data_IF_533722211909
#
_entry.id   IF_533722211909
#
_cell.length_a   1.000
_cell.length_b   1.000
_cell.length_c   1.000
_cell.angle_alpha   90.00
_cell.angle_beta   90.00
_cell.angle_gamma   90.00
#
_symmetry.space_group_name_H-M   'P 1'
#
loop_
_entity.id
_entity.type
_entity.pdbx_description
1 polymer ?
#
# COMPACT_ATOMS: atom_id res chain seq x y z
N UNK A 1 -6.24 -1.34 -8.20
CA UNK A 1 -7.90 -1.75 -7.66
C UNK A 1 -7.86 -2.62 -7.00
N UNK A 2 -7.01 -3.34 -6.33
CA UNK A 2 -7.30 -4.22 -5.10
C UNK A 2 -8.43 -3.62 -3.61
N UNK A 3 -7.11 -2.68 -3.37
CA UNK A 3 -7.57 -1.81 -2.40
C UNK A 3 -8.86 -1.30 -2.28
N UNK A 4 -9.11 -0.43 -3.54
CA UNK A 4 -10.77 0.22 -3.96
C UNK A 4 -12.06 -0.74 -3.81
N UNK A 5 -11.42 -2.33 -4.23
CA UNK A 5 -12.67 -3.40 -3.96
C UNK A 5 -12.82 -3.55 -2.57
N UNK A 6 -11.66 -3.76 -1.87
CA UNK A 6 -11.26 -3.44 -0.13
C UNK A 6 -12.26 -2.26 0.26
N UNK A 7 -12.05 -0.91 0.32
CA UNK A 7 -12.67 0.26 0.47
C UNK A 7 -14.07 -0.29 0.28
N UNK A 8 -14.46 -0.38 -0.75
CA UNK A 8 -16.33 -0.69 -1.20
C UNK A 8 -16.67 -1.79 -0.27
N UNK A 9 -16.36 -2.78 0.41
CA UNK A 9 -16.73 -3.70 1.34
C UNK A 9 -16.56 -3.32 2.78
N UNK A 10 -15.76 -2.10 3.26
CA UNK A 10 -15.55 -1.78 4.55
C UNK A 10 -14.42 -1.49 5.27
N UNK A 11 -13.46 -2.17 4.29
CA UNK A 11 -12.28 -2.77 5.08
C UNK A 11 -11.28 -1.29 4.70
N UNK A 12 -10.66 -0.87 6.00
CA UNK A 12 -9.60 -0.09 6.09
C UNK A 12 -8.58 0.38 5.71
N UNK A 13 -7.86 0.77 4.92
CA UNK A 13 -6.34 0.72 4.17
C UNK A 13 -5.16 1.08 5.18
N UNK A 14 -4.45 0.22 4.92
CA UNK A 14 -3.11 0.18 5.61
C UNK A 14 -2.53 0.87 4.29
N UNK A 15 -1.19 1.60 3.95
CA UNK A 15 -0.87 1.90 2.58
C UNK A 15 -0.01 3.24 2.71
N UNK A 16 1.09 3.52 1.98
CA UNK A 16 1.95 4.33 1.66
C UNK A 16 1.05 5.50 0.61
N UNK A 17 1.39 6.61 0.91
CA UNK A 17 0.72 7.62 0.15
C UNK A 17 1.30 8.01 -0.88
N UNK A 18 0.72 6.76 -2.18
CA UNK A 18 1.20 6.97 -3.22
C UNK A 18 -0.38 6.32 -4.16
N UNK A 19 0.09 6.39 -5.42
CA UNK A 19 -1.15 5.84 -6.53
C UNK A 19 -2.47 6.15 -6.14
N UNK A 20 -3.64 4.98 -5.97
CA UNK A 20 -4.94 5.26 -5.64
C UNK A 20 -5.38 5.64 -4.51
N UNK A 21 -4.11 5.63 -3.29
CA UNK A 21 -4.31 5.75 -1.94
C UNK A 21 -4.61 7.23 -1.75
N UNK A 22 -3.43 8.37 -2.58
CA UNK A 22 -3.94 9.52 -2.13
C UNK A 22 -5.56 10.27 -2.68
N UNK A 23 -6.12 9.86 -3.87
CA UNK A 23 -7.78 9.97 -3.37
C UNK A 23 -8.28 9.20 -2.88
N UNK A 24 -7.89 8.36 -1.86
CA UNK A 24 -8.60 7.65 -1.22
C UNK A 24 -8.50 8.48 -0.29
N UNK A 25 -7.34 9.21 0.40
CA UNK A 25 -7.33 9.74 1.93
C UNK A 25 -8.12 10.90 1.77
N UNK A 26 -7.95 11.50 0.24
CA UNK A 26 -8.45 12.70 0.30
C UNK A 26 -10.43 12.84 0.28
N UNK A 27 -10.94 11.63 -0.30
CA UNK A 27 -12.00 10.96 -0.37
C UNK A 27 -12.79 10.75 1.31
N UNK A 28 -12.02 9.90 2.24
CA UNK A 28 -12.51 9.26 3.55
C UNK A 28 -11.96 10.36 4.82
N UNK A 29 -10.97 11.04 4.69
CA UNK A 29 -10.36 11.35 5.29
C UNK A 29 -9.12 11.16 5.76
N UNK A 30 -7.99 11.33 6.82
CA UNK A 30 -6.56 10.74 6.85
C UNK A 30 -7.34 10.35 8.34
N UNK A 31 -8.12 10.45 9.08
CA UNK A 31 -8.49 9.84 10.20
C UNK A 31 -9.15 8.07 9.99
N UNK A 32 -9.78 8.24 8.57
CA UNK A 32 -10.35 7.32 8.16
C UNK A 32 -9.67 5.92 7.07
N UNK A 33 -7.98 6.48 7.09
CA UNK A 33 -7.12 5.88 6.60
C UNK A 33 -5.38 5.50 6.85
N UNK A 34 -5.03 4.59 7.14
CA UNK A 34 -3.47 4.14 8.05
C UNK A 34 -2.63 3.93 6.91
N UNK A 35 -1.62 5.50 6.72
CA UNK A 35 -0.97 5.72 6.12
C UNK A 35 0.41 5.34 7.19
N UNK A 36 1.55 4.87 6.22
CA UNK A 36 3.07 4.52 6.62
C UNK A 36 4.02 5.14 5.37
N UNK A 37 4.86 4.86 5.61
CA UNK A 37 6.42 4.98 5.27
C UNK A 37 6.60 6.81 4.45
N UNK A 38 7.70 6.72 3.61
CA UNK A 38 7.74 7.82 2.83
C UNK A 38 6.89 8.17 1.88
N UNK A 39 6.93 9.96 2.02
CA UNK A 39 6.01 10.24 1.15
C UNK A 39 6.81 9.96 -0.88
N UNK A 40 5.94 10.41 -1.64
CA UNK A 40 6.33 10.26 -3.27
C UNK A 40 7.63 11.12 -3.61
N UNK A 41 7.91 12.28 -2.76
CA UNK A 41 9.00 13.23 -2.41
C UNK A 41 10.51 12.73 -2.44
N UNK A 42 9.70 12.16 -0.79
CA UNK A 42 11.02 11.31 -0.04
C UNK A 42 11.72 10.11 -0.97
N UNK A 43 10.48 9.50 -1.58
CA UNK A 43 11.35 8.88 -2.29
C UNK A 43 11.66 9.36 -3.76
N UNK A 44 11.64 9.67 -4.21
CA UNK A 44 11.93 10.64 -5.66
C UNK A 44 13.54 11.13 -5.51
N UNK A 45 13.44 11.72 -4.27
CA UNK A 45 15.00 12.40 -3.70
C UNK A 45 16.07 11.18 -3.36
N UNK A 46 15.59 10.16 -2.68
CA UNK A 46 16.68 8.70 -2.21
C UNK A 46 16.93 8.24 -3.98
N UNK A 47 15.86 8.40 -4.39
CA UNK A 47 16.35 7.22 -6.28
C UNK A 47 17.63 8.21 -6.90
N UNK A 48 17.25 9.61 -6.60
CA UNK A 48 17.68 10.69 -7.53
C UNK A 48 19.18 10.98 -6.81
N UNK A 49 19.48 10.95 -5.26
CA UNK A 49 20.83 11.05 -4.87
C UNK A 49 21.49 9.75 -4.56
N UNK A 50 20.66 8.69 -4.71
CA UNK A 50 21.43 7.35 -4.70
C UNK A 50 22.02 7.42 -3.09
N UNK A 51 21.38 7.71 -2.14
CA UNK A 51 22.16 7.90 -0.62
C UNK A 51 21.46 7.18 -0.12
N UNK A 52 20.29 5.89 -0.52
CA UNK A 52 19.80 4.78 0.39
C UNK A 52 20.96 3.49 0.09
N UNK A 53 21.23 3.08 1.41
CA UNK A 53 21.81 2.08 1.50
C UNK A 53 20.72 0.98 2.54
N UNK A 54 20.17 -0.27 2.47
CA UNK A 54 19.34 -0.82 3.32
C UNK A 54 20.24 -1.66 4.45
N UNK A 55 21.56 -1.94 3.80
CA UNK A 55 22.41 -2.50 4.66
C UNK A 55 22.80 -1.65 6.21
N UNK A 56 22.76 -0.20 5.91
CA UNK A 56 23.10 0.65 7.08
C UNK A 56 21.79 0.06 8.11
N UNK A 57 20.58 0.13 7.19
CA UNK A 57 19.31 -0.06 8.46
C UNK A 57 19.58 -1.34 9.25
N UNK A 58 19.53 -2.37 8.45
CA UNK A 58 20.08 -3.99 8.63
C UNK A 58 21.26 -4.13 9.61
N UNK A 59 22.58 -3.46 10.07
CA UNK A 59 23.35 -3.15 10.66
C UNK A 59 23.30 -2.39 12.02
N UNK A 60 22.58 -1.57 11.75
CA UNK A 60 22.16 -0.56 12.68
C UNK A 60 20.84 -0.60 13.52
N UNK A 61 19.43 -1.90 13.28
CA UNK A 61 18.42 -1.95 13.89
C UNK A 61 18.49 -3.82 13.85
N UNK A 62 18.61 -3.65 15.37
CA UNK A 62 18.77 -5.04 15.81
C UNK A 62 17.23 -5.88 15.53
N UNK A 63 16.03 -5.84 15.51
CA UNK A 63 14.81 -5.74 15.24
C UNK A 63 14.42 -5.96 13.44
N UNK A 64 14.74 -5.48 13.29
CA UNK A 64 14.90 -5.40 11.43
C UNK A 64 15.86 -6.52 10.96
N UNK A 65 16.76 -6.33 11.41
CA UNK A 65 18.12 -7.54 11.33
C UNK A 65 17.60 -8.94 11.63
N UNK A 66 16.73 -9.18 12.81
CA UNK A 66 16.45 -10.23 13.18
C UNK A 66 15.15 -10.96 12.40
N UNK A 67 14.34 -10.11 11.57
CA UNK A 67 13.18 -10.15 10.78
C UNK A 67 13.19 -10.40 9.54
N UNK A 68 14.35 -9.83 9.18
CA UNK A 68 15.18 -10.10 7.64
C UNK A 68 16.25 -11.80 8.27
N UNK A 69 16.77 -11.85 9.31
CA UNK A 69 17.37 -13.12 9.11
C UNK A 69 16.34 -14.31 8.75
N UNK A 70 15.13 -14.14 9.55
CA UNK A 70 13.62 -14.99 9.91
C UNK A 70 13.95 -15.82 8.50
N UNK A 71 14.13 -14.65 6.89
CA UNK A 71 13.80 -15.81 6.00
C UNK A 71 14.71 -16.74 5.49
N UNK A 72 16.15 -16.77 6.09
CA UNK A 72 17.01 -17.49 5.80
C UNK A 72 17.61 -18.42 7.11
N UNK A 73 16.95 -18.44 8.23
CA UNK A 73 17.52 -19.36 9.46
C UNK A 73 16.68 -20.16 9.59
N UNK A 74 15.59 -20.61 8.81
CA UNK A 74 14.56 -21.83 8.94
C UNK A 74 13.52 -21.55 9.98
N UNK A 75 13.18 -20.37 10.21
CA UNK A 75 11.83 -19.94 10.92
C UNK A 75 10.76 -20.15 10.06
N UNK A 76 11.00 -19.70 8.74
CA UNK A 76 9.62 -19.92 8.17
C UNK A 76 9.22 -20.93 7.32
N UNK A 77 10.89 -21.93 7.11
CA UNK A 77 10.83 -22.76 6.82
C UNK A 77 12.58 -23.75 7.28
N UNK A 78 11.71 -24.83 8.02
CA UNK A 78 12.96 -25.03 8.88
C UNK A 78 13.20 -26.75 7.75
N UNK A 79 12.53 -26.94 6.95
CA UNK A 79 12.94 -28.09 6.15
C UNK A 79 13.66 -27.41 4.81
N UNK A 80 13.92 -26.46 4.55
CA UNK A 80 14.46 -25.73 3.52
C UNK A 80 14.69 -24.33 4.26
N UNK A 81 15.55 -24.02 4.63
CA UNK A 81 16.65 -22.60 5.06
C UNK A 81 16.66 -21.86 3.90
N UNK A 82 17.01 -22.22 2.90
CA UNK A 82 17.33 -21.75 1.60
C UNK A 82 15.71 -21.21 1.05
N UNK A 83 14.58 -21.26 1.02
CA UNK A 83 13.42 -21.46 0.30
C UNK A 83 13.22 -19.64 -0.17
N UNK A 84 13.59 -18.80 0.83
CA UNK A 84 13.09 -17.54 0.88
C UNK A 84 14.39 -16.41 0.52
N UNK A 85 15.68 -17.53 0.59
CA UNK A 85 17.26 -16.46 -0.08
C UNK A 85 16.86 -15.80 -1.10
N UNK A 86 16.22 -15.71 -1.91
CA UNK A 86 15.81 -14.67 -3.37
C UNK A 86 15.39 -13.51 -2.38
N UNK A 87 14.57 -13.65 -1.71
CA UNK A 87 13.56 -12.45 -1.18
C UNK A 87 15.08 -11.74 0.04
N UNK A 88 15.50 -12.45 0.68
CA UNK A 88 16.90 -12.11 1.49
C UNK A 88 18.05 -11.29 0.55
N UNK A 89 18.03 -12.10 -0.50
CA UNK A 89 19.53 -11.11 -1.31
C UNK A 89 18.35 -10.23 -1.97
N UNK A 90 17.27 -9.96 -2.04
CA UNK A 90 16.58 -8.76 -2.94
C UNK A 90 16.59 -7.89 -1.86
N UNK A 91 16.99 -7.69 -1.03
CA UNK A 91 16.75 -6.47 0.86
C UNK A 91 18.04 -6.31 0.47
N UNK A 92 19.25 -6.72 0.73
CA UNK A 92 20.17 -6.69 0.90
C UNK A 92 21.66 -6.14 0.03
N UNK A 93 21.58 -7.55 -1.30
CA UNK A 93 22.26 -7.32 -1.80
C UNK A 93 22.20 -6.93 -3.67
N UNK A 94 23.44 -6.11 -3.82
CA UNK A 94 23.04 -5.53 -4.90
C UNK A 94 23.34 -6.48 -6.38
N UNK A 95 23.90 -7.58 -5.80
CA UNK A 95 23.94 -8.12 -6.94
C UNK A 95 23.07 -9.15 -7.80
N UNK A 96 21.59 -9.07 -7.00
CA UNK A 96 20.56 -9.51 -7.87
C UNK A 96 19.79 -8.52 -8.88
N UNK A 97 19.81 -7.01 -8.33
CA UNK A 97 18.98 -6.19 -8.89
C UNK A 97 20.28 -5.09 -8.87
N UNK A 98 19.87 -4.32 -9.63
CA UNK A 98 20.81 -3.11 -9.95
C UNK A 98 20.73 -2.22 -8.62
N UNK A 99 19.65 -2.30 -7.50
CA UNK A 99 19.60 -1.45 -6.49
C UNK A 99 18.86 -2.74 -5.48
N UNK A 100 19.24 -2.80 -4.06
CA UNK A 100 18.99 -3.55 -3.31
C UNK A 100 17.77 -2.86 -2.63
N UNK A 101 16.71 -3.87 -1.92
CA UNK A 101 15.53 -2.89 -1.46
C UNK A 101 15.02 -1.47 -2.19
N UNK A 102 14.91 -2.40 -3.47
CA UNK A 102 14.23 -1.34 -4.50
C UNK A 102 12.78 -0.65 -4.26
N UNK A 103 12.10 -1.29 -3.30
CA UNK A 103 10.87 -0.45 -2.34
C UNK A 103 10.97 -0.12 -1.20
N UNK A 104 12.41 0.10 -1.01
CA UNK A 104 12.52 0.83 0.20
C UNK A 104 11.74 0.37 1.78
N UNK A 105 11.85 -1.00 1.80
CA UNK A 105 10.88 -2.00 2.38
C UNK A 105 11.15 -1.77 4.18
N UNK A 106 13.15 -1.83 4.13
CA UNK A 106 13.60 -1.71 5.34
C UNK A 106 13.40 -0.46 5.99
N UNK A 107 13.52 0.89 5.19
CA UNK A 107 13.37 2.02 5.42
C UNK A 107 11.89 2.60 5.76
N UNK A 108 10.96 1.77 5.25
CA UNK A 108 9.44 2.23 5.64
C UNK A 108 9.08 1.01 6.81
N UNK A 109 9.72 0.16 7.43
CA UNK A 109 9.75 -0.96 8.19
C UNK A 109 9.12 -0.47 9.74
N UNK A 110 9.82 0.61 10.48
CA UNK A 110 9.06 0.95 11.06
C UNK A 110 8.18 1.93 11.43
N UNK A 111 8.01 2.81 10.47
CA UNK A 111 6.25 3.08 10.51
C UNK A 111 5.45 2.23 9.81
N UNK A 112 5.71 1.27 9.49
CA UNK A 112 4.92 0.54 8.96
C UNK A 112 4.25 -0.29 10.67
N UNK A 113 5.32 -0.80 11.40
CA UNK A 113 5.15 -1.22 12.80
C UNK A 113 4.11 -0.33 13.65
N UNK A 114 4.72 1.09 13.64
CA UNK A 114 3.86 1.95 14.14
C UNK A 114 2.46 2.15 13.66
N UNK A 115 2.54 2.18 12.09
CA UNK A 115 0.69 2.13 11.53
C UNK A 115 0.01 0.73 11.99
N UNK A 116 0.74 -0.36 12.01
CA UNK A 116 -0.24 -1.59 12.94
C UNK A 116 -0.20 -1.43 14.36
N UNK A 117 0.42 -0.72 14.99
CA UNK A 117 -0.03 -0.52 16.86
C UNK A 117 -1.12 0.30 16.72
N UNK A 118 -1.53 1.47 16.05
CA UNK A 118 -2.19 2.38 15.60
C UNK A 118 -3.80 1.89 15.25
N UNK A 119 -3.61 0.76 14.25
CA UNK A 119 -4.41 -0.12 13.88
C UNK A 119 -5.16 -0.83 15.07
N UNK A 120 -4.52 -1.79 15.85
CA UNK A 120 -4.46 -2.55 16.91
C UNK A 120 -5.78 -1.86 17.77
N UNK A 121 -4.84 -0.35 18.50
CA UNK A 121 -5.42 0.22 19.52
C UNK A 121 -6.43 0.60 18.71
N UNK A 122 -7.41 1.57 17.43
CA UNK A 122 -8.07 1.79 17.11
C UNK A 122 -9.35 0.79 16.66
N UNK A 123 -8.52 -0.13 16.28
CA UNK A 123 -9.89 -1.64 15.91
C UNK A 123 -10.49 -2.10 17.28
N UNK A 124 -10.11 -1.41 18.76
CA UNK A 124 -10.79 -1.78 19.90
C UNK A 124 -12.02 -0.87 20.24
N UNK A 125 -12.19 0.32 19.46
CA UNK A 125 -12.97 0.95 19.28
C UNK A 125 -13.65 0.44 18.67
N UNK A 126 -15.27 -0.42 18.82
CA UNK A 126 -15.54 -0.55 17.62
C UNK A 126 -17.21 0.16 16.83
N UNK A 127 -16.98 0.98 17.56
CA UNK A 127 -17.97 2.30 17.31
C UNK A 127 -16.98 3.19 16.03
N UNK A 128 -15.91 3.48 16.38
CA UNK A 128 -14.87 4.31 15.67
C UNK A 128 -14.89 3.35 14.37
N UNK A 129 -14.23 2.28 14.86
CA UNK A 129 -13.96 1.60 13.65
C UNK A 129 -14.97 1.22 12.57
N UNK A 130 -16.03 1.02 12.83
CA UNK A 130 -17.69 0.45 12.29
C UNK A 130 -18.02 1.88 11.58
N UNK A 131 -17.48 3.13 11.95
CA UNK A 131 -17.89 4.20 11.43
C UNK A 131 -17.03 4.75 10.55
N UNK A 132 -15.83 4.45 10.76
CA UNK A 132 -14.42 4.42 9.60
C UNK A 132 -14.92 3.47 8.31
N UNK A 133 -15.46 2.44 8.46
CA UNK A 133 -15.72 1.11 7.93
C UNK A 133 -16.91 1.71 6.99
N UNK A 134 -17.87 2.36 7.07
CA UNK A 134 -19.29 2.95 6.56
C UNK A 134 -18.97 4.36 5.76
N UNK A 135 -18.00 4.95 6.46
CA UNK A 135 -17.57 6.03 5.16
C UNK A 135 -16.77 5.82 4.28
N UNK A 136 -15.99 4.98 4.50
CA UNK A 136 -14.96 4.16 3.42
C UNK A 136 -16.07 3.81 2.04
N UNK A 137 -16.77 2.86 2.69
CA UNK A 137 -17.96 2.28 1.67
C UNK A 137 -19.01 3.50 0.80
N UNK A 138 -19.55 4.44 1.81
CA UNK A 138 -20.11 5.66 1.12
C UNK A 138 -19.10 6.17 0.18
N UNK A 139 -17.51 6.70 -0.25
CA UNK A 139 -17.25 7.01 -0.62
C UNK A 139 -16.49 6.01 -1.24
N UNK A 140 -16.67 4.89 -1.72
CA UNK A 140 -16.22 4.36 -2.70
C UNK A 140 -16.46 4.20 -4.10
N UNK A 141 -17.89 5.18 -4.25
CA UNK A 141 -18.47 5.63 -5.60
C UNK A 141 -17.61 6.17 -6.38
N UNK A 142 -16.71 7.34 -6.10
CA UNK A 142 -15.68 8.06 -6.46
C UNK A 142 -14.71 6.81 -7.73
N UNK A 143 -14.24 5.58 -6.93
CA UNK A 143 -14.07 4.55 -8.03
C UNK A 143 -14.61 3.80 -8.92
N UNK A 144 -16.03 4.27 -8.88
CA UNK A 144 -16.66 3.17 -9.92
C UNK A 144 -16.35 3.80 -11.56
N UNK A 145 -16.23 2.47 -12.29
CA UNK A 145 -15.89 2.47 -13.83
C UNK A 145 -16.76 3.52 -14.30
N UNK A 146 -17.91 3.41 -14.04
CA UNK A 146 -18.96 4.11 -14.85
C UNK A 146 -19.30 5.59 -14.48
N UNK A 147 -18.76 5.95 -13.56
CA UNK A 147 -18.23 6.89 -12.70
C UNK A 147 -17.24 7.92 -14.23
N UNK A 148 -15.89 7.20 -13.59
CA UNK A 148 -14.42 7.53 -15.07
C UNK A 148 -15.07 7.22 -16.38
N UNK A 149 -16.39 6.48 -17.03
CA UNK A 149 -16.59 6.37 -18.58
C UNK A 149 -17.21 7.54 -18.79
N UNK A 150 -17.99 8.32 -17.59
CA UNK A 150 -19.03 9.07 -17.72
C UNK A 150 -18.41 10.33 -17.92
N UNK A 151 -17.12 10.64 -17.18
CA UNK A 151 -15.96 11.95 -17.19
C UNK A 151 -15.11 11.98 -18.22
N UNK A 152 -14.85 10.81 -18.97
CA UNK A 152 -14.35 10.53 -20.24
C UNK A 152 -14.97 11.03 -21.19
N UNK A 153 -16.56 10.62 -21.24
CA UNK A 153 -17.41 11.05 -22.08
C UNK A 153 -18.02 12.64 -22.09
N UNK A 154 -17.82 13.07 -20.89
CA UNK A 154 -18.15 14.51 -20.82
C UNK A 154 -17.48 15.50 -21.28
N UNK A 155 -15.68 15.12 -20.58
CA UNK A 155 -14.87 15.89 -20.36
C UNK A 155 -13.64 15.79 -21.70
N UNK A 156 -13.80 14.62 -22.40
CA UNK A 156 -12.64 14.43 -23.39
C UNK A 156 -13.65 13.84 -24.84
N UNK A 157 -14.33 13.45 -24.66
CA UNK A 157 -14.65 12.68 -25.83
C UNK A 157 -15.91 13.56 -26.82
N UNK A 158 -16.68 14.12 -25.67
CA UNK A 158 -18.08 14.89 -26.13
C UNK A 158 -18.92 14.17 -27.03
N UNK A 159 -19.66 12.96 -26.39
CA UNK A 159 -20.12 12.13 -27.28
C UNK A 159 -21.49 11.92 -25.83
N UNK A 160 -22.56 12.01 -26.87
CA UNK A 160 -24.39 11.85 -26.34
C UNK A 160 -24.46 10.22 -26.05
N UNK A 161 -25.44 10.31 -25.24
CA UNK A 161 -25.35 9.04 -24.69
C UNK A 161 -26.41 8.12 -25.56
N UNK A 162 -26.22 6.63 -25.90
CA UNK A 162 -26.78 5.97 -26.97
C UNK A 162 -28.00 5.22 -25.79
N UNK A 163 -29.35 5.55 -26.21
CA UNK A 163 -30.25 4.96 -25.37
C UNK A 163 -30.76 3.20 -26.40
N UNK A 164 -30.32 2.00 -25.88
CA UNK A 164 -30.24 0.89 -26.55
C UNK A 164 -31.45 0.41 -25.91
N UNK A 165 -32.42 0.02 -27.02
CA UNK A 165 -33.86 -0.56 -26.61
C UNK A 165 -34.16 -2.07 -26.11
N UNK A 166 -35.04 -1.81 -25.09
CA UNK A 166 -34.78 -3.44 -24.30
C UNK A 166 -35.02 -4.72 -25.24
N UNK A 167 -35.25 -4.49 -26.57
CA UNK A 167 -35.28 -5.68 -27.37
C UNK A 167 -34.60 -6.45 -27.93
N UNK A 168 -32.79 -5.81 -27.51
CA UNK A 168 -32.10 -5.99 -27.58
C UNK A 168 -30.75 -6.38 -26.56
N UNK A 169 -31.47 -6.89 -25.03
CA UNK A 169 -30.90 -7.48 -24.29
C UNK A 169 -31.42 -8.65 -23.95
#
# INVERSE_FOLDING_TARGET
>A
TGNMKFMLNGALTLGTMDGANVEMAEEVGMENIFIFGMSSEEVIAHERNRDYDPMQIYNSDEGIRKVVNQLVDGTFSPNDPGLFRDLYNSLLNTQCTQYADTYFILKDFRSYVDAQKRIVEYYQDKQAWAKSAILNTAHAGKFSSDRTIQEYVDEIWHLDRITVPDALV
#
